data_IF_456997635211
#
_entry.id   IF_456997635211
#
_cell.length_a   1.000
_cell.length_b   1.000
_cell.length_c   1.000
_cell.angle_alpha   90.00
_cell.angle_beta   90.00
_cell.angle_gamma   90.00
#
_symmetry.space_group_name_H-M   'P 1'
#
loop_
_entity.id
_entity.type
_entity.pdbx_description
1 polymer ?
#
# COMPACT_ATOMS: atom_id res chain seq x y z
N UNK A 1 -86.65 -124.06 61.31
CA UNK A 1 -86.57 -123.14 62.43
C UNK A 1 -84.46 -122.88 63.02
N UNK A 2 -84.08 -121.79 62.69
CA UNK A 2 -82.90 -121.75 62.71
C UNK A 2 -82.54 -120.04 62.73
N UNK A 3 -83.06 -119.67 63.91
CA UNK A 3 -82.32 -118.13 64.20
C UNK A 3 -81.38 -117.66 63.55
N UNK A 4 -81.34 -116.07 62.94
CA UNK A 4 -81.02 -115.22 63.87
C UNK A 4 -80.24 -114.64 63.88
N UNK A 5 -79.88 -112.87 63.17
CA UNK A 5 -78.48 -112.37 63.32
C UNK A 5 -78.92 -111.05 62.84
N UNK A 6 -80.02 -110.48 64.21
CA UNK A 6 -80.41 -109.29 63.96
C UNK A 6 -79.67 -108.78 65.19
N UNK A 7 -78.82 -107.51 64.68
CA UNK A 7 -78.20 -106.80 65.97
C UNK A 7 -78.42 -105.18 65.80
N UNK A 8 -79.80 -104.97 66.90
CA UNK A 8 -80.05 -103.76 67.53
C UNK A 8 -79.43 -102.53 67.19
N UNK A 9 -79.57 -101.78 66.68
CA UNK A 9 -78.62 -100.29 66.68
C UNK A 9 -80.27 -99.40 67.19
N UNK A 10 -80.07 -98.29 68.20
CA UNK A 10 -80.62 -97.19 68.80
C UNK A 10 -81.15 -96.66 67.30
N UNK A 11 -83.00 -96.84 67.01
CA UNK A 11 -82.92 -95.55 66.52
C UNK A 11 -84.46 -96.81 65.14
N UNK A 12 -84.21 -98.02 64.95
CA UNK A 12 -85.20 -98.87 64.54
C UNK A 12 -84.71 -100.11 64.44
N UNK A 13 -85.60 -101.17 63.94
CA UNK A 13 -85.19 -102.72 63.48
C UNK A 13 -85.56 -102.79 61.96
N UNK A 14 -84.52 -103.24 61.48
CA UNK A 14 -84.45 -103.29 60.10
C UNK A 14 -84.43 -104.88 59.71
N UNK A 15 -85.53 -105.43 59.02
CA UNK A 15 -85.56 -106.84 58.41
C UNK A 15 -85.36 -106.62 57.15
N UNK A 16 -85.20 -107.52 56.19
CA UNK A 16 -84.88 -107.95 54.98
C UNK A 16 -85.97 -108.73 54.84
N UNK A 17 -86.93 -108.49 54.57
CA UNK A 17 -87.89 -109.96 53.61
C UNK A 17 -88.09 -110.73 52.42
N UNK A 18 -87.18 -111.70 52.25
CA UNK A 18 -87.11 -112.48 50.95
C UNK A 18 -88.56 -113.24 50.95
N UNK A 19 -89.14 -112.69 49.84
CA UNK A 19 -90.75 -113.37 49.04
C UNK A 19 -90.34 -114.45 48.47
N UNK A 20 -89.31 -114.79 47.95
CA UNK A 20 -88.87 -115.91 47.00
C UNK A 20 -87.36 -115.83 46.98
N UNK A 21 -86.48 -116.91 47.38
CA UNK A 21 -85.44 -116.99 47.43
C UNK A 21 -84.62 -116.42 45.75
N UNK A 22 -83.28 -116.05 45.54
CA UNK A 22 -82.84 -115.97 44.07
C UNK A 22 -82.68 -117.18 43.34
N UNK A 23 -83.20 -117.24 42.14
CA UNK A 23 -82.52 -118.68 41.73
C UNK A 23 -81.47 -118.87 41.18
N UNK A 24 -80.49 -118.01 41.47
CA UNK A 24 -79.22 -117.53 40.80
C UNK A 24 -78.31 -116.73 42.21
N UNK A 25 -77.14 -117.81 42.47
CA UNK A 25 -76.04 -117.04 43.50
C UNK A 25 -75.35 -116.68 42.53
N UNK A 26 -75.30 -114.94 42.51
CA UNK A 26 -74.76 -113.81 41.44
C UNK A 26 -74.50 -112.65 42.22
N UNK A 27 -74.09 -112.45 43.61
CA UNK A 27 -73.96 -111.21 43.93
C UNK A 27 -72.50 -110.58 43.37
N UNK A 28 -73.24 -110.14 41.78
CA UNK A 28 -72.41 -109.05 41.36
C UNK A 28 -73.17 -107.98 40.30
N UNK A 29 -73.46 -106.71 41.14
CA UNK A 29 -73.96 -105.81 40.29
C UNK A 29 -72.72 -105.82 38.77
N UNK A 30 -74.29 -105.10 37.62
CA UNK A 30 -73.39 -104.91 36.40
C UNK A 30 -72.43 -104.29 36.10
N UNK A 31 -71.99 -104.73 34.96
CA UNK A 31 -70.51 -104.38 34.01
C UNK A 31 -70.26 -102.76 34.63
N UNK A 32 -69.42 -102.31 35.22
CA UNK A 32 -69.12 -101.22 34.64
C UNK A 32 -68.07 -101.42 33.65
N UNK A 33 -68.30 -100.31 32.52
CA UNK A 33 -67.80 -100.17 31.29
C UNK A 33 -67.01 -99.11 31.46
N UNK A 34 -66.56 -98.98 33.09
CA UNK A 34 -65.39 -98.19 33.12
C UNK A 34 -64.06 -98.53 34.03
N UNK A 35 -62.70 -98.54 33.45
CA UNK A 35 -61.34 -99.39 33.62
C UNK A 35 -61.35 -99.01 34.74
N UNK A 36 -62.62 -99.99 36.25
CA UNK A 36 -61.96 -99.89 37.37
C UNK A 36 -61.23 -101.16 37.83
N UNK A 37 -60.33 -101.74 37.09
CA UNK A 37 -59.28 -102.80 37.67
C UNK A 37 -57.76 -102.02 37.57
N UNK A 38 -57.78 -101.15 37.85
CA UNK A 38 -56.15 -101.15 37.94
C UNK A 38 -56.24 -100.58 39.43
N UNK A 39 -56.22 -101.58 40.06
CA UNK A 39 -55.39 -101.28 41.57
C UNK A 39 -54.98 -99.64 41.38
N UNK A 40 -55.65 -98.62 41.68
CA UNK A 40 -54.86 -97.63 42.13
C UNK A 40 -53.20 -97.47 42.69
N UNK A 41 -52.28 -97.49 41.75
CA UNK A 41 -50.99 -97.31 42.27
C UNK A 41 -51.02 -95.72 43.46
N UNK A 42 -50.98 -95.65 44.56
CA UNK A 42 -51.17 -94.80 45.22
C UNK A 42 -49.78 -94.29 44.79
N UNK A 43 -50.21 -93.20 44.54
CA UNK A 43 -49.22 -92.11 43.68
C UNK A 43 -48.28 -91.54 45.24
N UNK A 44 -46.77 -91.73 45.07
CA UNK A 44 -45.95 -91.42 45.54
C UNK A 44 -45.83 -89.97 45.62
N UNK A 45 -46.45 -89.20 46.96
CA UNK A 45 -46.12 -87.86 47.43
C UNK A 45 -45.51 -86.59 45.97
N UNK A 46 -44.14 -87.61 45.98
CA UNK A 46 -43.11 -86.85 45.26
C UNK A 46 -43.40 -87.49 43.73
N UNK A 47 -44.01 -88.08 43.37
CA UNK A 47 -45.28 -88.32 41.48
C UNK A 47 -46.04 -87.18 42.04
N UNK A 48 -47.12 -86.70 42.61
CA UNK A 48 -47.81 -85.88 42.54
C UNK A 48 -47.22 -84.57 42.89
N UNK A 49 -46.11 -84.10 43.81
CA UNK A 49 -45.71 -82.91 43.30
C UNK A 49 -45.10 -82.42 42.28
N UNK A 50 -43.87 -83.28 41.58
CA UNK A 50 -43.31 -83.61 40.05
C UNK A 50 -44.74 -83.23 39.25
N UNK A 51 -45.57 -83.43 39.28
CA UNK A 51 -46.57 -83.60 38.30
C UNK A 51 -47.17 -81.92 38.92
N UNK A 52 -47.31 -81.45 39.51
CA UNK A 52 -47.73 -80.04 39.86
C UNK A 52 -47.05 -79.25 39.70
N UNK A 53 -45.70 -79.71 39.74
CA UNK A 53 -44.04 -78.80 39.00
C UNK A 53 -44.49 -78.32 37.78
N UNK A 54 -44.62 -79.33 36.75
CA UNK A 54 -44.44 -79.73 35.59
C UNK A 54 -45.53 -78.71 34.96
N UNK A 55 -47.12 -78.65 35.40
CA UNK A 55 -48.12 -78.23 35.56
C UNK A 55 -47.85 -76.40 35.53
N UNK A 56 -47.02 -76.04 37.05
CA UNK A 56 -46.84 -74.74 37.07
C UNK A 56 -45.46 -74.36 36.31
N UNK A 57 -44.37 -74.93 35.58
CA UNK A 57 -43.53 -74.76 34.42
C UNK A 57 -44.46 -74.67 33.41
N UNK A 58 -45.35 -75.12 32.90
CA UNK A 58 -45.40 -75.00 31.73
C UNK A 58 -46.20 -73.56 31.93
N UNK A 59 -47.47 -73.86 32.83
CA UNK A 59 -48.05 -71.91 33.32
C UNK A 59 -47.49 -71.24 32.80
N UNK A 60 -46.28 -70.85 33.62
CA UNK A 60 -45.19 -70.09 33.80
C UNK A 60 -44.50 -70.11 32.26
N UNK A 61 -44.11 -70.70 31.87
CA UNK A 61 -43.36 -70.56 30.37
C UNK A 61 -44.71 -69.88 29.32
N UNK A 62 -45.54 -70.62 29.08
CA UNK A 62 -46.81 -69.53 28.73
C UNK A 62 -47.45 -68.28 29.15
N UNK A 63 -47.14 -68.17 30.46
CA UNK A 63 -47.05 -66.72 30.75
C UNK A 63 -45.69 -65.73 30.28
N UNK A 64 -44.82 -66.47 30.78
CA UNK A 64 -43.77 -65.45 29.59
C UNK A 64 -43.62 -65.25 28.23
N UNK A 65 -43.36 -66.55 27.59
CA UNK A 65 -43.79 -66.45 26.09
C UNK A 65 -44.83 -65.22 25.53
N UNK A 66 -45.98 -64.86 26.79
CA UNK A 66 -46.97 -63.84 25.88
C UNK A 66 -46.33 -63.05 26.56
N UNK A 67 -45.32 -62.33 27.43
CA UNK A 67 -45.23 -61.47 28.29
C UNK A 67 -44.31 -60.94 27.14
N UNK A 68 -43.57 -62.19 26.67
CA UNK A 68 -42.06 -61.46 25.55
C UNK A 68 -43.02 -60.92 24.29
N UNK A 69 -43.87 -61.66 23.87
CA UNK A 69 -44.58 -61.17 22.88
C UNK A 69 -45.09 -59.80 23.02
N UNK A 70 -45.47 -59.23 24.23
CA UNK A 70 -46.57 -57.96 24.60
C UNK A 70 -44.62 -57.27 24.43
N UNK A 71 -43.96 -57.36 24.99
CA UNK A 71 -43.13 -56.30 25.29
C UNK A 71 -42.46 -56.72 23.40
N UNK A 72 -42.23 -57.58 22.57
CA UNK A 72 -42.31 -56.90 21.00
C UNK A 72 -43.02 -56.18 20.93
N UNK A 73 -44.19 -56.20 21.00
CA UNK A 73 -45.02 -55.59 20.49
C UNK A 73 -45.17 -53.59 20.51
N UNK A 74 -44.74 -53.94 22.36
CA UNK A 74 -44.41 -52.78 22.89
C UNK A 74 -43.25 -51.71 22.03
N UNK A 75 -42.25 -52.56 22.06
CA UNK A 75 -40.86 -51.97 21.09
C UNK A 75 -41.51 -52.05 20.13
N UNK A 76 -41.91 -52.70 19.20
CA UNK A 76 -42.44 -52.33 17.32
C UNK A 76 -42.98 -50.82 17.91
N UNK A 77 -44.16 -50.67 18.60
CA UNK A 77 -44.43 -49.58 18.83
C UNK A 77 -44.12 -48.10 18.75
N UNK A 78 -42.75 -48.43 20.07
CA UNK A 78 -41.75 -47.40 20.20
C UNK A 78 -41.34 -47.07 19.42
N UNK A 79 -40.29 -48.10 18.32
CA UNK A 79 -39.16 -48.02 17.44
C UNK A 79 -40.06 -46.95 15.59
N UNK A 80 -41.48 -47.50 15.96
CA UNK A 80 -42.62 -46.80 14.60
C UNK A 80 -43.00 -45.27 15.11
N UNK A 81 -42.83 -44.90 16.59
CA UNK A 81 -43.40 -43.51 16.89
C UNK A 81 -42.00 -42.87 16.95
N UNK A 82 -40.58 -43.37 17.36
CA UNK A 82 -39.53 -43.04 16.86
C UNK A 82 -38.89 -42.52 15.71
N UNK A 83 -39.38 -43.60 15.27
CA UNK A 83 -38.84 -43.28 13.58
C UNK A 83 -39.47 -42.13 12.50
N UNK A 84 -41.19 -42.28 13.22
CA UNK A 84 -41.89 -41.10 12.50
C UNK A 84 -41.20 -39.72 13.21
N UNK A 85 -40.70 -39.57 13.89
CA UNK A 85 -40.47 -38.37 14.89
C UNK A 85 -39.01 -38.13 14.30
N UNK A 86 -38.52 -39.09 14.06
CA UNK A 86 -36.64 -38.79 13.62
C UNK A 86 -36.87 -38.23 11.85
N UNK A 87 -37.60 -38.71 10.95
CA UNK A 87 -38.11 -38.59 9.62
C UNK A 87 -38.67 -37.24 9.64
N UNK A 88 -39.57 -36.91 10.54
CA UNK A 88 -40.05 -35.24 10.57
C UNK A 88 -38.99 -34.48 11.34
N UNK A 89 -37.74 -34.51 12.08
CA UNK A 89 -37.39 -33.96 12.76
C UNK A 89 -36.10 -33.83 10.89
N UNK A 90 -36.00 -34.88 10.72
CA UNK A 90 -34.93 -35.02 9.28
C UNK A 90 -35.58 -34.02 7.86
N UNK A 91 -37.22 -33.99 8.58
CA UNK A 91 -37.66 -33.12 7.32
C UNK A 91 -37.35 -31.31 7.61
N UNK A 92 -37.61 -31.38 9.32
CA UNK A 92 -37.75 -30.46 8.94
C UNK A 92 -36.27 -29.29 8.74
N UNK A 93 -35.15 -30.02 9.54
CA UNK A 93 -33.54 -30.00 9.32
C UNK A 93 -33.39 -29.30 8.17
N UNK A 94 -34.15 -30.04 6.76
CA UNK A 94 -33.29 -30.44 5.49
C UNK A 94 -33.97 -29.19 4.77
N UNK A 95 -35.23 -29.21 5.32
CA UNK A 95 -36.00 -27.48 4.93
C UNK A 95 -35.66 -26.55 5.16
N UNK A 96 -34.98 -26.57 6.56
CA UNK A 96 -34.48 -25.30 6.84
C UNK A 96 -33.10 -24.85 6.27
N UNK A 97 -32.62 -26.15 6.69
CA UNK A 97 -30.90 -25.86 5.70
C UNK A 97 -30.96 -25.01 4.32
N UNK A 98 -31.96 -25.94 3.06
CA UNK A 98 -32.25 -25.68 2.02
C UNK A 98 -32.74 -23.91 1.80
N UNK A 99 -33.93 -23.81 2.69
CA UNK A 99 -34.08 -22.11 3.08
C UNK A 99 -32.90 -21.21 3.02
N UNK A 100 -31.89 -21.52 4.37
CA UNK A 100 -30.92 -21.18 4.69
C UNK A 100 -30.01 -20.69 3.57
N UNK A 101 -29.74 -21.61 3.11
CA UNK A 101 -28.71 -21.66 1.21
C UNK A 101 -29.29 -21.02 0.48
N UNK A 102 -30.50 -20.92 0.03
CA UNK A 102 -31.11 -20.15 -0.80
C UNK A 102 -31.24 -19.04 -0.43
N UNK A 103 -31.27 -18.42 0.63
CA UNK A 103 -30.93 -17.20 1.39
C UNK A 103 -30.01 -16.83 1.34
N UNK A 104 -28.70 -17.39 1.44
CA UNK A 104 -26.82 -16.92 1.64
C UNK A 104 -27.31 -16.76 0.27
N UNK A 105 -27.15 -17.67 -1.17
CA UNK A 105 -27.03 -17.55 -2.36
C UNK A 105 -27.49 -16.39 -2.86
N UNK A 106 -29.07 -16.29 -2.73
CA UNK A 106 -29.41 -14.52 -2.97
C UNK A 106 -28.57 -13.15 -2.43
N UNK A 107 -28.07 -13.31 -1.09
CA UNK A 107 -27.26 -12.65 -0.66
C UNK A 107 -26.10 -12.32 -1.36
N UNK A 108 -25.65 -13.26 -1.27
CA UNK A 108 -24.09 -12.91 -2.21
C UNK A 108 -24.13 -12.93 -3.49
N UNK A 109 -25.21 -13.49 -4.43
CA UNK A 109 -25.53 -12.68 -5.47
C UNK A 109 -25.81 -11.21 -5.68
N UNK A 110 -26.46 -10.89 -4.68
CA UNK A 110 -27.16 -9.54 -4.73
C UNK A 110 -25.45 -8.44 -4.15
N UNK A 111 -24.80 -9.14 -3.37
CA UNK A 111 -23.91 -8.53 -2.73
C UNK A 111 -22.65 -8.47 -4.07
N UNK A 112 -22.79 -9.52 -4.93
CA UNK A 112 -21.49 -9.63 -6.31
C UNK A 112 -22.13 -8.23 -7.01
N UNK A 113 -23.54 -8.42 -7.27
CA UNK A 113 -24.29 -7.08 -8.29
C UNK A 113 -23.91 -5.86 -7.61
N UNK A 114 -23.68 -5.91 -6.58
CA UNK A 114 -23.12 -4.34 -5.97
C UNK A 114 -22.16 -4.01 -6.21
N UNK A 115 -21.19 -5.12 -5.86
CA UNK A 115 -19.59 -4.60 -5.84
C UNK A 115 -19.45 -4.53 -7.42
N UNK A 116 -19.67 -5.41 -8.29
CA UNK A 116 -19.56 -5.08 -9.61
C UNK A 116 -19.81 -3.85 -10.07
N UNK A 117 -21.04 -3.05 -9.55
CA UNK A 117 -21.52 -2.25 -10.06
C UNK A 117 -20.55 -0.84 -9.41
N UNK A 118 -20.46 -0.64 -8.05
CA UNK A 118 -19.35 -0.17 -7.74
C UNK A 118 -17.92 -0.18 -7.99
N UNK A 119 -17.24 -1.38 -8.57
CA UNK A 119 -16.13 -0.61 -9.10
C UNK A 119 -16.23 -0.69 -10.31
N UNK A 120 -17.19 -1.13 -11.33
CA UNK A 120 -17.47 0.23 -12.65
C UNK A 120 -17.65 1.65 -12.46
N UNK A 121 -18.26 2.02 -11.13
CA UNK A 121 -18.62 3.04 -10.85
C UNK A 121 -16.80 3.87 -10.61
N UNK A 122 -16.35 3.40 -9.71
CA UNK A 122 -14.93 3.74 -9.21
C UNK A 122 -14.13 3.64 -10.46
N UNK A 123 -14.03 2.74 -11.45
CA UNK A 123 -13.33 3.18 -12.69
C UNK A 123 -13.60 4.14 -13.55
N UNK A 124 -14.64 4.46 -13.35
CA UNK A 124 -15.37 5.69 -14.52
C UNK A 124 -14.96 7.19 -13.53
N UNK A 125 -15.16 6.75 -12.75
CA UNK A 125 -14.98 8.13 -11.84
C UNK A 125 -13.34 8.52 -11.89
N UNK A 126 -12.51 7.58 -11.78
CA UNK A 126 -10.84 7.59 -12.12
C UNK A 126 -10.60 8.08 -13.30
N UNK A 127 -11.26 7.77 -14.82
CA UNK A 127 -10.92 8.28 -16.05
C UNK A 127 -11.35 9.58 -16.24
N UNK A 128 -12.63 9.85 -15.46
CA UNK A 128 -13.36 11.11 -15.48
C UNK A 128 -11.76 12.32 -14.86
N UNK A 129 -11.10 11.32 -13.80
CA UNK A 129 -10.20 12.40 -12.87
C UNK A 129 -9.13 12.76 -14.18
N UNK A 130 -8.58 11.24 -14.68
CA UNK A 130 -7.41 11.38 -15.50
C UNK A 130 -7.93 12.32 -16.83
N UNK A 131 -8.92 12.62 -17.45
CA UNK A 131 -9.15 13.59 -18.12
C UNK A 131 -8.99 14.93 -17.59
N UNK A 132 -9.54 14.97 -17.01
CA UNK A 132 -9.63 16.48 -16.54
C UNK A 132 -8.61 16.91 -16.10
N UNK A 133 -7.63 16.17 -15.21
CA UNK A 133 -5.87 16.03 -15.32
C UNK A 133 -5.14 16.28 -15.98
N UNK A 134 -5.06 15.10 -17.41
CA UNK A 134 -4.51 15.75 -18.94
C UNK A 134 -5.09 17.17 -19.49
N UNK A 135 -6.41 17.30 -19.36
CA UNK A 135 -7.18 18.53 -19.94
C UNK A 135 -6.28 20.44 -19.37
N UNK A 136 -5.99 19.92 -18.12
CA UNK A 136 -5.09 20.84 -17.09
C UNK A 136 -3.69 21.49 -17.58
N UNK A 137 -2.93 19.69 -17.55
CA UNK A 137 -1.93 20.04 -17.82
C UNK A 137 -1.76 20.49 -19.90
N UNK A 138 -2.93 20.15 -20.50
CA UNK A 138 -2.90 20.47 -21.66
C UNK A 138 -2.65 22.25 -21.71
N UNK A 139 -3.28 22.48 -20.47
CA UNK A 139 -3.67 24.34 -20.53
C UNK A 139 -2.85 24.80 -19.93
N UNK A 140 -1.94 24.30 -19.04
CA UNK A 140 -0.65 24.71 -18.14
C UNK A 140 0.17 25.08 -19.44
N UNK A 141 0.76 23.81 -20.19
CA UNK A 141 1.25 23.60 -21.03
C UNK A 141 1.32 24.77 -22.01
N UNK A 142 0.58 24.90 -22.70
CA UNK A 142 0.18 26.06 -23.48
C UNK A 142 0.36 27.41 -23.08
N UNK A 143 -0.07 27.48 -21.46
CA UNK A 143 0.03 29.39 -21.04
C UNK A 143 1.72 29.21 -20.81
N UNK A 144 2.51 27.86 -20.71
CA UNK A 144 4.00 28.24 -20.25
C UNK A 144 4.27 28.82 -21.77
N UNK A 145 4.25 27.82 -22.56
CA UNK A 145 4.30 27.87 -23.93
C UNK A 145 4.20 29.75 -24.48
N UNK A 146 2.86 30.15 -24.09
CA UNK A 146 2.51 31.74 -24.15
C UNK A 146 3.44 32.82 -23.69
N UNK A 147 3.78 31.96 -22.22
CA UNK A 147 4.81 32.71 -21.69
C UNK A 147 6.31 33.10 -22.21
N UNK A 148 6.46 31.91 -22.77
CA UNK A 148 7.85 31.62 -23.37
C UNK A 148 8.10 32.62 -24.61
N UNK A 149 7.34 32.33 -25.43
CA UNK A 149 6.85 33.29 -26.92
C UNK A 149 6.99 34.81 -26.30
N UNK A 150 5.82 34.84 -25.36
CA UNK A 150 6.42 36.55 -24.94
C UNK A 150 7.62 37.28 -24.01
N UNK A 151 8.12 36.65 -23.51
CA UNK A 151 9.62 36.71 -22.65
C UNK A 151 10.67 36.30 -24.05
N UNK A 152 10.62 36.14 -24.99
CA UNK A 152 11.34 36.30 -25.86
C UNK A 152 11.35 37.11 -26.98
N UNK A 153 10.09 37.95 -27.40
CA UNK A 153 9.69 38.76 -27.84
C UNK A 153 10.03 40.27 -27.02
N UNK A 154 9.52 39.92 -25.84
CA UNK A 154 9.99 41.77 -24.71
C UNK A 154 11.92 40.66 -24.93
N UNK A 155 12.24 40.13 -24.90
CA UNK A 155 13.77 39.90 -24.73
C UNK A 155 14.15 40.57 -26.24
N UNK A 156 13.65 40.26 -27.02
CA UNK A 156 14.32 40.82 -28.41
C UNK A 156 14.05 42.19 -28.61
N UNK A 157 13.04 42.76 -28.38
CA UNK A 157 13.06 43.81 -28.26
C UNK A 157 14.27 45.05 -27.04
N UNK A 158 14.53 44.35 -25.96
CA UNK A 158 15.36 44.70 -25.37
C UNK A 158 16.70 44.47 -26.18
N UNK A 159 17.17 43.84 -25.88
CA UNK A 159 18.41 43.87 -27.09
C UNK A 159 18.73 44.77 -28.11
N UNK A 160 17.40 44.86 -29.16
CA UNK A 160 17.45 45.55 -30.40
C UNK A 160 17.51 47.08 -29.93
N UNK A 161 17.04 47.20 -28.72
CA UNK A 161 16.62 48.99 -28.01
C UNK A 161 18.25 48.89 -27.49
N UNK A 162 18.73 47.91 -26.93
CA UNK A 162 20.20 48.20 -26.34
C UNK A 162 21.13 47.94 -27.48
N UNK A 163 21.24 47.58 -28.71
CA UNK A 163 21.98 47.80 -30.12
C UNK A 163 22.13 49.06 -30.88
N UNK A 164 20.77 49.66 -30.54
CA UNK A 164 20.45 50.84 -31.47
C UNK A 164 20.97 52.05 -30.21
N UNK A 165 21.07 51.75 -28.96
CA UNK A 165 21.57 52.78 -28.04
C UNK A 165 23.19 52.87 -28.07
N UNK A 166 23.80 51.28 -28.11
CA UNK A 166 25.30 51.13 -28.60
C UNK A 166 25.73 51.75 -29.54
N UNK A 167 25.12 51.81 -30.72
CA UNK A 167 25.20 52.17 -32.09
C UNK A 167 25.54 53.57 -32.04
N UNK A 168 24.66 54.69 -31.07
CA UNK A 168 24.50 55.90 -31.10
C UNK A 168 25.76 56.01 -30.39
N UNK A 169 26.11 55.54 -29.15
CA UNK A 169 27.31 55.97 -28.15
C UNK A 169 28.62 55.55 -28.90
N UNK A 170 28.88 54.46 -30.14
CA UNK A 170 29.82 53.98 -30.57
C UNK A 170 29.84 55.21 -31.79
N UNK A 171 29.34 55.87 -32.43
CA UNK A 171 29.40 56.73 -32.97
C UNK A 171 29.73 58.07 -32.36
N UNK A 172 29.16 58.60 -31.04
CA UNK A 172 29.36 59.70 -30.11
C UNK A 172 31.07 59.56 -29.40
N UNK A 173 31.51 58.49 -29.81
CA UNK A 173 33.11 57.76 -29.06
C UNK A 173 33.91 58.38 -30.16
N UNK A 174 33.15 57.95 -31.35
CA UNK A 174 34.11 58.33 -32.55
C UNK A 174 34.45 59.42 -33.11
N UNK A 175 33.09 60.43 -32.59
CA UNK A 175 33.34 61.67 -33.00
C UNK A 175 34.40 62.57 -32.18
N UNK A 176 34.11 61.96 -30.64
CA UNK A 176 34.60 62.64 -29.33
C UNK A 176 36.17 61.81 -29.82
N UNK A 177 36.80 61.43 -30.22
CA UNK A 177 37.99 60.22 -30.48
C UNK A 177 38.61 61.19 -31.53
N UNK A 178 37.76 61.84 -33.03
CA UNK A 178 38.39 62.33 -34.19
C UNK A 178 38.57 63.90 -33.22
N UNK A 179 37.56 64.34 -32.77
CA UNK A 179 38.27 65.86 -32.10
C UNK A 179 39.13 66.12 -31.12
N UNK A 180 39.54 64.92 -30.58
CA UNK A 180 40.38 64.98 -29.67
C UNK A 180 41.88 64.59 -30.75
N UNK A 181 41.69 64.06 -31.71
CA UNK A 181 42.68 63.88 -32.57
C UNK A 181 43.34 65.06 -33.65
N UNK A 182 42.24 65.64 -34.06
CA UNK A 182 42.63 67.50 -34.78
C UNK A 182 42.59 68.17 -33.02
N UNK A 183 42.54 68.39 -32.05
CA UNK A 183 42.68 69.16 -30.81
C UNK A 183 44.08 68.92 -30.98
N UNK A 184 45.00 67.60 -31.09
CA UNK A 184 46.26 67.08 -30.49
C UNK A 184 46.95 67.58 -32.11
N UNK A 185 46.54 67.28 -32.93
CA UNK A 185 47.56 67.35 -34.58
C UNK A 185 47.66 69.48 -34.64
N UNK A 186 46.53 69.54 -34.41
CA UNK A 186 46.27 71.80 -34.19
C UNK A 186 47.43 72.10 -32.84
N UNK A 187 47.88 71.46 -31.59
CA UNK A 187 48.80 71.68 -30.53
C UNK A 187 50.39 71.14 -31.16
N UNK A 188 50.58 69.86 -31.86
CA UNK A 188 51.72 69.72 -32.89
C UNK A 188 51.79 70.98 -33.68
N UNK A 189 50.91 71.18 -33.96
CA UNK A 189 51.73 72.12 -35.18
C UNK A 189 52.27 73.33 -34.67
N UNK A 190 51.07 74.10 -33.52
CA UNK A 190 51.62 75.29 -32.76
C UNK A 190 53.38 74.75 -32.14
N UNK A 191 53.42 73.86 -31.21
CA UNK A 191 54.48 73.45 -31.02
C UNK A 191 56.03 73.07 -32.36
N UNK A 192 55.55 72.87 -33.18
CA UNK A 192 56.65 72.95 -34.54
C UNK A 192 57.10 74.77 -35.03
N UNK A 193 56.16 75.64 -34.98
CA UNK A 193 56.03 77.28 -34.88
C UNK A 193 56.58 77.95 -34.00
N UNK A 194 56.50 76.99 -32.48
CA UNK A 194 57.12 77.34 -31.46
C UNK A 194 58.37 77.59 -31.58
N UNK A 195 59.02 76.13 -32.50
CA UNK A 195 60.50 75.24 -32.84
C UNK A 195 61.08 76.03 -33.88
N UNK A 196 60.14 76.75 -34.76
CA UNK A 196 60.83 77.46 -35.57
C UNK A 196 61.49 78.53 -35.44
N UNK A 197 60.75 79.22 -35.07
CA UNK A 197 60.71 80.55 -33.63
C UNK A 197 61.90 80.68 -33.15
N UNK A 198 62.13 79.45 -32.35
CA UNK A 198 63.26 79.04 -31.18
C UNK A 198 64.53 79.30 -31.79
N UNK A 199 64.41 78.57 -33.20
CA UNK A 199 66.06 78.20 -34.05
C UNK A 199 65.92 79.27 -34.53
N UNK A 200 64.95 80.14 -35.16
CA UNK A 200 65.23 82.04 -35.61
C UNK A 200 66.14 82.88 -34.74
N UNK A 201 65.81 82.71 -33.36
CA UNK A 201 66.02 83.78 -32.39
C UNK A 201 67.50 83.09 -32.31
N UNK A 202 67.88 81.54 -32.18
CA UNK A 202 69.38 81.10 -32.02
C UNK A 202 70.14 81.52 -32.64
N UNK A 203 69.42 81.47 -34.26
CA UNK A 203 70.50 82.23 -35.36
C UNK A 203 70.94 83.52 -35.12
N UNK A 204 70.02 84.01 -35.01
CA UNK A 204 70.29 85.47 -34.68
C UNK A 204 70.97 86.14 -33.35
N UNK A 205 70.57 85.34 -32.06
CA UNK A 205 71.74 84.88 -31.25
C UNK A 205 73.41 84.89 -31.32
N UNK A 206 73.35 83.80 -32.25
CA UNK A 206 74.61 83.17 -32.70
C UNK A 206 75.00 84.27 -33.62
N UNK A 207 74.41 84.90 -34.67
CA UNK A 207 75.33 86.08 -35.53
C UNK A 207 75.57 86.83 -34.74
N UNK A 208 74.97 87.65 -33.53
CA UNK A 208 75.22 88.67 -32.98
C UNK A 208 76.88 88.41 -32.31
N UNK A 209 76.55 87.24 -31.48
CA UNK A 209 77.66 86.13 -30.79
C UNK A 209 78.91 86.70 -31.65
N UNK A 210 78.58 86.25 -32.38
CA UNK A 210 80.00 86.22 -33.67
C UNK A 210 80.55 87.51 -34.21
N UNK A 211 79.43 88.23 -34.51
CA UNK A 211 80.05 89.87 -34.62
C UNK A 211 80.10 90.45 -33.59
N UNK A 212 79.93 90.06 -32.25
CA UNK A 212 80.92 90.81 -30.79
C UNK A 212 82.01 90.43 -30.94
N UNK A 213 82.29 88.91 -30.98
CA UNK A 213 83.56 88.23 -31.09
C UNK A 213 84.29 88.98 -32.05
N UNK A 214 83.91 89.53 -33.72
CA UNK A 214 84.86 90.23 -34.39
C UNK A 214 85.03 91.37 -33.98
N UNK A 215 83.98 92.07 -33.51
CA UNK A 215 84.32 93.59 -32.88
C UNK A 215 85.35 93.58 -31.86
N UNK A 216 85.17 92.79 -30.28
CA UNK A 216 86.20 92.54 -29.62
C UNK A 216 87.45 91.99 -30.10
N UNK A 217 87.55 91.26 -30.93
CA UNK A 217 89.12 91.13 -31.65
C UNK A 217 89.61 91.95 -32.35
N UNK A 218 88.94 93.21 -32.65
CA UNK A 218 89.18 94.16 -33.52
C UNK A 218 89.83 95.54 -32.30
N UNK A 219 88.91 95.54 -31.20
CA UNK A 219 89.28 96.10 -30.08
C UNK A 219 90.64 95.77 -29.64
N UNK A 220 91.05 94.22 -29.30
CA UNK A 220 92.07 93.87 -28.66
C UNK A 220 93.25 94.14 -29.76
N UNK A 221 92.91 93.73 -30.78
CA UNK A 221 94.37 94.29 -31.83
C UNK A 221 94.50 95.76 -31.60
N UNK A 222 93.31 96.44 -31.73
CA UNK A 222 93.31 98.19 -31.75
C UNK A 222 94.60 98.07 -30.03
N UNK A 223 94.00 97.35 -29.00
CA UNK A 223 94.87 97.73 -28.23
C UNK A 223 95.93 97.15 -27.76
N UNK A 224 96.68 95.99 -28.51
CA UNK A 224 97.56 95.79 -28.68
C UNK A 224 98.45 96.68 -29.27
N UNK A 225 98.33 97.23 -30.70
CA UNK A 225 98.84 98.12 -31.67
C UNK A 225 99.35 99.20 -30.33
N UNK A 226 98.02 100.21 -29.51
CA UNK A 226 98.60 100.95 -28.37
C UNK A 226 99.38 100.53 -27.75
N UNK A 227 99.01 99.50 -26.99
CA UNK A 227 100.13 98.49 -25.94
C UNK A 227 101.86 98.75 -26.74
N UNK A 228 101.62 98.24 -27.71
CA UNK A 228 102.84 97.91 -28.44
C UNK A 228 103.34 99.26 -28.81
N UNK A 229 102.52 100.58 -29.03
CA UNK A 229 103.75 101.94 -28.92
C UNK A 229 104.03 102.55 -27.74
N UNK A 230 103.12 102.35 -26.90
CA UNK A 230 103.69 102.52 -25.18
C UNK A 230 104.71 101.72 -25.08
N UNK A 231 104.60 100.56 -25.39
CA UNK A 231 105.84 99.38 -25.37
C UNK A 231 107.26 100.06 -25.88
N UNK A 232 107.26 100.60 -27.03
CA UNK A 232 108.50 101.12 -28.02
C UNK A 232 108.76 102.65 -27.18
N UNK A 233 107.76 103.21 -26.98
CA UNK A 233 107.74 104.53 -26.30
C UNK A 233 108.77 104.14 -24.75
N UNK A 234 108.61 102.80 -23.88
CA UNK A 234 108.95 102.50 -22.47
C UNK A 234 110.64 102.29 -22.90
N UNK A 235 110.38 101.14 -23.84
CA UNK A 235 111.98 100.50 -24.38
C UNK A 235 113.04 102.08 -24.73
N UNK A 236 112.71 102.98 -25.28
CA UNK A 236 113.01 103.98 -25.91
C UNK A 236 113.15 104.97 -24.35
N UNK A 237 112.54 105.00 -23.61
CA UNK A 237 113.16 105.82 -21.87
C UNK A 237 113.75 104.81 -21.53
N UNK A 238 113.58 103.21 -21.45
CA UNK A 238 115.35 102.55 -20.67
C UNK A 238 116.25 102.48 -21.45
N UNK A 239 115.87 102.36 -22.50
CA UNK A 239 117.50 102.56 -23.52
C UNK A 239 118.41 103.90 -22.48
N UNK A 240 117.46 104.90 -22.58
CA UNK A 240 117.88 106.15 -22.47
C UNK A 240 118.44 106.35 -20.64
N UNK A 241 118.33 104.88 -19.78
CA UNK A 241 118.21 104.70 -17.94
C UNK A 241 119.46 103.95 -18.37
N UNK A 242 120.58 103.24 -18.92
CA UNK A 242 121.44 102.07 -18.75
C UNK A 242 122.39 101.92 -18.95
N UNK A 243 123.34 103.20 -19.20
CA UNK A 243 124.50 103.59 -19.53
C UNK A 243 124.82 105.00 -19.29
N UNK A 244 126.47 104.86 -19.02
CA UNK A 244 127.26 106.36 -17.96
C UNK A 244 126.70 106.39 -16.39
N UNK A 245 127.85 106.47 -15.85
CA UNK A 245 128.89 106.76 -15.71
C UNK A 245 129.37 107.73 -16.97
N UNK A 246 128.66 109.14 -16.75
CA UNK A 246 129.98 110.25 -15.98
C UNK A 246 129.31 111.18 -15.64
#
# INVERSE_FOLDING_TARGET
MAAENQKPKPGGISFDVILKPATVESVRSPLQLSPNGVKKRELSQEQIENKLKRAEERRSLIEQERMEQLAKERQKAIEVVTKAQSESEEFSKKTQEKLRRSMEIRRENRETQIKALQERLREHSLKVQEVQKAGEEMVKSFEAKVEQKLSQKMETYEVNRQNQFKGMLSKLQEHASHINEVCQASENRGQSTDELQEQLVQKMENALRNREEQLKGLQDRLAEHENRIKEVQRKKHISESGDNTV
#
